data_IF_680200615076
#
_entry.id   IF_680200615076
#
_cell.length_a   1.000
_cell.length_b   1.000
_cell.length_c   1.000
_cell.angle_alpha   90.00
_cell.angle_beta   90.00
_cell.angle_gamma   90.00
#
_symmetry.space_group_name_H-M   'P 1'
#
loop_
_entity.id
_entity.type
_entity.pdbx_description
1 polymer ?
#
# COMPACT_ATOMS: atom_id res chain seq x y z
N UNK A 1 -10.36 30.66 34.67
CA UNK A 1 -10.17 30.52 33.11
C UNK A 1 -8.15 30.45 32.39
N UNK A 2 -8.40 29.20 31.89
CA UNK A 2 -7.39 28.98 31.07
C UNK A 2 -7.56 28.56 30.06
N UNK A 3 -7.24 29.41 28.77
CA UNK A 3 -7.53 29.36 27.36
C UNK A 3 -6.75 28.56 26.89
N UNK A 4 -7.73 27.38 26.15
CA UNK A 4 -7.59 26.26 25.56
C UNK A 4 -7.17 27.36 24.24
N UNK A 5 -5.73 27.39 24.37
CA UNK A 5 -5.17 27.26 22.33
C UNK A 5 -5.05 26.31 21.66
N UNK A 6 -6.06 26.18 20.92
CA UNK A 6 -6.40 25.43 19.85
C UNK A 6 -5.62 25.68 18.44
N UNK A 7 -5.05 25.06 18.53
CA UNK A 7 -3.83 24.92 17.55
C UNK A 7 -4.34 25.21 16.20
N UNK A 8 -4.81 25.93 15.39
CA UNK A 8 -6.04 26.14 13.79
C UNK A 8 -5.13 24.01 13.18
N UNK A 9 -5.93 23.65 12.87
CA UNK A 9 -6.04 22.35 12.42
C UNK A 9 -5.68 22.77 10.69
N UNK A 10 -4.65 22.54 9.82
CA UNK A 10 -4.41 23.20 8.74
C UNK A 10 -4.99 22.16 8.10
N UNK A 11 -6.06 23.21 7.03
CA UNK A 11 -6.82 22.38 6.18
C UNK A 11 -5.84 22.19 5.02
N UNK A 12 -6.20 20.98 4.38
CA UNK A 12 -5.58 19.92 3.28
C UNK A 12 -6.27 19.88 2.67
N UNK A 13 -5.76 19.57 1.39
CA UNK A 13 -6.51 19.30 -0.47
C UNK A 13 -5.50 17.81 -0.59
N UNK A 14 -7.37 17.20 -0.97
CA UNK A 14 -6.40 16.05 -1.95
C UNK A 14 -6.77 16.01 -3.29
N UNK A 15 -5.68 16.33 -4.18
CA UNK A 15 -5.93 16.10 -5.39
C UNK A 15 -5.90 14.65 -5.91
N UNK A 16 -6.93 14.09 -6.55
CA UNK A 16 -5.81 12.85 -6.92
C UNK A 16 -7.17 12.37 -8.33
N UNK A 17 -6.16 10.78 -8.74
CA UNK A 17 -6.75 10.38 -9.81
C UNK A 17 -7.15 8.76 -9.60
N UNK A 18 -7.67 8.08 -9.60
CA UNK A 18 -8.34 7.00 -9.33
C UNK A 18 -8.74 6.37 -11.15
N UNK A 19 -7.96 4.80 -11.73
CA UNK A 19 -8.19 4.36 -12.98
C UNK A 19 -7.65 3.21 -12.53
N UNK A 20 -8.48 2.63 -13.88
CA UNK A 20 -7.66 1.26 -14.22
C UNK A 20 -6.23 0.88 -15.39
N UNK A 21 -5.50 0.47 -15.33
CA UNK A 21 -4.77 0.59 -16.48
C UNK A 21 -3.98 -0.56 -15.99
N UNK A 22 -3.30 -1.92 -16.98
CA UNK A 22 -3.00 -3.12 -17.03
C UNK A 22 -3.38 -4.19 -16.11
N UNK A 23 -4.41 -4.13 -15.69
CA UNK A 23 -5.18 -5.33 -14.46
C UNK A 23 -5.18 -4.23 -13.42
N UNK A 24 -4.12 -3.32 -13.31
CA UNK A 24 -4.25 -2.84 -11.75
C UNK A 24 -5.09 -0.94 -11.35
N UNK A 25 -5.32 -0.81 -10.62
CA UNK A 25 -6.02 0.25 -9.69
C UNK A 25 -4.65 1.35 -10.08
N UNK A 26 -4.69 2.54 -10.89
CA UNK A 26 -3.96 3.38 -10.37
C UNK A 26 -4.12 4.68 -9.71
N UNK A 27 -3.10 4.74 -9.05
CA UNK A 27 -3.55 6.13 -8.04
C UNK A 27 -2.66 7.50 -8.36
N UNK A 28 -2.85 8.36 -8.92
CA UNK A 28 -1.78 9.58 -8.93
C UNK A 28 -2.39 10.54 -7.91
N UNK A 29 -1.82 11.19 -6.80
CA UNK A 29 -1.99 11.82 -5.49
C UNK A 29 -1.23 12.57 -5.20
N UNK A 30 -1.80 13.89 -4.42
CA UNK A 30 -1.24 15.02 -4.26
C UNK A 30 -1.86 15.11 -2.84
N UNK A 31 -1.37 15.58 -1.88
CA UNK A 31 -2.02 15.91 -0.51
C UNK A 31 -1.46 16.95 0.08
N UNK A 32 -1.55 18.19 0.22
CA UNK A 32 -0.82 19.56 0.55
C UNK A 32 -1.85 20.03 0.67
N UNK A 33 -1.56 21.77 1.25
CA UNK A 33 -2.43 22.96 1.92
C UNK A 33 -3.30 23.16 0.71
N UNK A 34 -3.86 23.79 0.69
CA UNK A 34 -4.99 24.47 -0.10
C UNK A 34 -4.22 25.21 -1.45
N UNK A 35 -3.40 26.46 -1.21
CA UNK A 35 -2.95 27.29 -1.47
C UNK A 35 -1.88 26.71 -2.80
N UNK A 36 -0.56 25.60 -1.94
CA UNK A 36 -0.40 25.17 -2.70
C UNK A 36 -0.53 24.17 -3.86
N UNK A 37 -1.79 24.00 -3.33
CA UNK A 37 -2.53 22.84 -4.96
C UNK A 37 -3.12 23.62 -5.77
N UNK A 38 -3.64 25.06 -6.02
CA UNK A 38 -4.37 25.61 -6.29
C UNK A 38 -3.81 25.58 -8.61
N UNK A 39 -2.63 25.93 -7.86
CA UNK A 39 -2.18 26.16 -9.66
C UNK A 39 -1.93 25.33 -10.39
N UNK A 40 -1.95 23.82 -9.40
CA UNK A 40 -1.65 22.52 -9.99
C UNK A 40 -2.92 21.92 -10.60
N UNK A 41 -4.01 22.59 -10.03
CA UNK A 41 -6.08 21.25 -10.42
C UNK A 41 -5.45 21.86 -12.02
N UNK A 42 -5.79 22.87 -12.93
CA UNK A 42 -5.54 23.41 -14.48
C UNK A 42 -4.77 21.65 -15.11
N UNK A 43 -3.51 21.84 -14.45
CA UNK A 43 -2.62 20.89 -15.56
C UNK A 43 -3.32 19.65 -15.17
N UNK A 44 -3.26 19.25 -13.87
CA UNK A 44 -3.50 17.80 -13.20
C UNK A 44 -4.45 17.04 -14.14
N UNK A 45 -5.40 17.48 -14.30
CA UNK A 45 -6.16 16.52 -15.61
C UNK A 45 -5.47 15.55 -17.13
N UNK A 46 -4.78 16.87 -17.46
CA UNK A 46 -4.28 16.33 -19.46
C UNK A 46 -2.99 15.70 -18.72
N UNK A 47 -2.01 15.58 -17.07
CA UNK A 47 -1.16 14.65 -17.02
C UNK A 47 -2.00 13.47 -16.30
N UNK A 48 -3.17 13.37 -16.13
CA UNK A 48 -3.93 11.88 -15.80
C UNK A 48 -4.66 11.39 -17.53
N UNK A 49 -4.84 12.08 -18.23
CA UNK A 49 -5.21 11.58 -19.26
C UNK A 49 -3.86 10.86 -20.27
N UNK A 50 -2.89 11.54 -20.20
CA UNK A 50 -1.78 10.78 -20.94
C UNK A 50 -1.27 10.24 -20.30
N UNK A 51 -1.26 9.74 -18.52
CA UNK A 51 -0.02 8.67 -18.28
C UNK A 51 -0.54 7.64 -18.76
N UNK A 52 0.83 6.70 -18.57
CA UNK A 52 1.13 5.29 -19.53
C UNK A 52 1.69 4.49 -18.65
N UNK A 53 2.38 3.40 -19.23
CA UNK A 53 3.35 2.46 -18.16
C UNK A 53 4.06 2.39 -19.53
N UNK A 54 5.39 2.16 -19.25
CA UNK A 54 6.27 1.26 -19.95
C UNK A 54 6.01 0.02 -20.35
N UNK A 55 5.60 -0.70 -21.43
CA UNK A 55 5.06 -1.65 -21.84
C UNK A 55 6.11 -3.06 -21.16
N UNK A 56 7.77 -2.63 -21.41
CA UNK A 56 8.82 -3.46 -20.82
C UNK A 56 8.90 -3.48 -19.00
N UNK A 57 9.52 -1.93 -18.95
CA UNK A 57 9.32 -2.22 -17.44
C UNK A 57 8.39 -1.55 -16.10
N UNK A 58 7.45 -1.56 -16.79
CA UNK A 58 6.39 -1.25 -15.77
C UNK A 58 5.66 -0.10 -15.15
N UNK A 59 7.04 0.81 -15.66
CA UNK A 59 7.32 2.19 -14.92
C UNK A 59 6.54 3.50 -15.79
N UNK A 60 5.67 3.94 -14.77
CA UNK A 60 5.10 5.61 -15.17
C UNK A 60 5.73 6.27 -16.25
N UNK A 61 5.30 6.32 -17.49
CA UNK A 61 5.74 7.29 -18.64
C UNK A 61 4.93 8.58 -18.86
N UNK A 62 5.11 9.61 -19.28
CA UNK A 62 4.08 11.10 -18.85
C UNK A 62 5.12 11.82 -19.34
N UNK A 63 4.05 12.85 -20.13
CA UNK A 63 5.23 14.23 -20.31
C UNK A 63 4.79 15.17 -18.88
N UNK A 64 5.74 15.71 -18.53
CA UNK A 64 6.20 16.43 -17.38
C UNK A 64 6.25 17.92 -17.94
N UNK A 65 5.14 18.74 -17.03
CA UNK A 65 5.20 20.37 -17.19
C UNK A 65 6.70 21.22 -17.08
N UNK A 66 6.70 22.02 -17.82
CA UNK A 66 8.24 22.58 -16.90
C UNK A 66 8.52 22.48 -15.22
N UNK A 67 9.64 22.30 -15.43
CA UNK A 67 10.21 22.44 -13.85
C UNK A 67 9.71 21.11 -13.13
N UNK A 68 9.02 20.43 -13.58
CA UNK A 68 8.51 19.42 -12.82
C UNK A 68 9.57 18.47 -12.71
N UNK A 69 9.77 17.06 -12.20
CA UNK A 69 10.88 16.18 -12.23
C UNK A 69 10.14 14.97 -11.11
N UNK A 70 10.28 14.18 -12.39
CA UNK A 70 9.85 12.58 -11.98
C UNK A 70 10.90 12.40 -11.07
N UNK A 71 10.84 11.70 -10.20
CA UNK A 71 11.86 11.03 -8.74
C UNK A 71 11.34 9.59 -8.82
N UNK A 72 12.26 8.82 -7.94
CA UNK A 72 12.16 7.30 -7.88
C UNK A 72 11.30 7.48 -7.05
N UNK A 73 10.21 5.98 -6.72
CA UNK A 73 9.64 5.61 -5.81
C UNK A 73 9.62 5.64 -4.49
N UNK A 74 8.78 4.97 -4.10
CA UNK A 74 9.05 4.23 -2.53
C UNK A 74 8.50 2.92 -1.88
N UNK A 75 8.32 2.61 -0.73
CA UNK A 75 7.47 1.46 -0.41
C UNK A 75 5.81 1.14 -1.09
N UNK A 76 5.62 2.55 -1.06
CA UNK A 76 3.83 2.91 -1.32
C UNK A 76 3.70 3.64 -2.64
N UNK A 77 4.87 4.08 -3.39
CA UNK A 77 4.47 4.62 -4.76
C UNK A 77 5.59 4.19 -5.67
N UNK A 78 4.91 3.77 -6.62
CA UNK A 78 6.07 3.19 -8.31
C UNK A 78 6.86 4.38 -8.25
N UNK A 79 6.57 5.97 -8.34
CA UNK A 79 7.59 7.03 -8.82
C UNK A 79 6.48 7.92 -8.21
N UNK A 80 7.26 9.01 -8.23
CA UNK A 80 6.94 10.37 -7.29
C UNK A 80 7.25 11.93 -8.01
N UNK A 81 6.44 12.24 -8.08
CA UNK A 81 6.76 13.67 -9.31
C UNK A 81 6.89 15.40 -8.21
N UNK A 82 8.13 15.59 -8.22
CA UNK A 82 8.08 16.99 -7.43
C UNK A 82 7.35 17.86 -8.56
N UNK A 83 6.84 18.63 -8.08
CA UNK A 83 6.03 20.32 -8.38
C UNK A 83 6.66 21.35 -7.78
N UNK A 84 7.40 22.25 -8.73
CA UNK A 84 7.72 23.18 -8.16
C UNK A 84 6.01 24.37 -7.79
N UNK A 85 6.12 25.33 -6.76
CA UNK A 85 5.33 25.84 -6.05
C UNK A 85 5.78 27.03 -6.23
N UNK A 86 5.06 27.78 -7.08
CA UNK A 86 5.39 29.59 -6.80
C UNK A 86 5.79 29.88 -5.34
N UNK A 87 6.86 30.96 -5.06
CA UNK A 87 7.12 31.04 -4.08
C UNK A 87 7.50 30.58 -2.76
N UNK A 88 7.45 29.13 -2.96
CA UNK A 88 7.79 28.14 -2.11
C UNK A 88 9.48 27.23 -2.40
N UNK A 89 10.51 27.22 -1.27
CA UNK A 89 11.74 26.35 -2.01
C UNK A 89 11.30 24.91 -1.58
N UNK A 90 10.20 24.14 -1.14
CA UNK A 90 9.83 22.91 -1.33
C UNK A 90 8.59 22.51 -2.34
N UNK A 91 9.01 21.62 -2.91
CA UNK A 91 7.99 21.27 -4.27
C UNK A 91 6.91 20.34 -3.47
N UNK A 92 5.77 20.35 -3.83
CA UNK A 92 4.58 19.74 -3.82
C UNK A 92 5.12 18.24 -4.30
N UNK A 93 4.23 17.11 -3.55
CA UNK A 93 4.80 15.99 -4.28
C UNK A 93 3.59 15.29 -4.67
N UNK A 94 3.86 14.82 -6.02
CA UNK A 94 2.46 14.15 -6.38
C UNK A 94 3.11 12.43 -6.21
N UNK A 95 1.91 11.17 -5.88
CA UNK A 95 2.70 9.82 -5.87
C UNK A 95 2.33 9.35 -7.08
N UNK A 96 2.69 8.68 -7.07
CA UNK A 96 1.81 7.38 -8.59
C UNK A 96 2.05 6.12 -7.93
N UNK A 97 0.89 4.92 -7.66
CA UNK A 97 0.99 3.96 -7.04
C UNK A 97 -0.31 3.26 -7.57
N UNK A 98 0.13 2.26 -7.52
CA UNK A 98 -0.89 0.98 -7.51
C UNK A 98 -1.61 0.27 -6.96
N UNK A 99 -2.70 -0.28 -7.22
CA UNK A 99 -3.12 -1.40 -6.03
C UNK A 99 -3.83 -2.16 -6.76
N UNK A 100 -4.26 -3.42 -6.57
CA UNK A 100 -4.65 -4.76 -7.22
C UNK A 100 -6.31 -4.14 -7.20
N UNK A 101 -6.31 -4.29 -8.81
CA UNK A 101 -8.08 -3.56 -9.25
C UNK A 101 -8.99 -4.85 -9.23
N UNK A 102 -10.38 -4.70 -9.22
CA UNK A 102 -11.25 -6.15 -10.11
C UNK A 102 -10.95 -6.01 -11.58
N UNK A 103 -10.48 -7.60 -12.28
CA UNK A 103 -10.68 -7.39 -13.58
C UNK A 103 -11.88 -7.21 -14.29
N UNK A 104 -12.64 -7.47 -13.52
CA UNK A 104 -13.89 -7.31 -14.11
C UNK A 104 -14.70 -5.21 -14.19
N UNK A 105 -14.99 -4.62 -15.63
CA UNK A 105 -15.57 -4.00 -15.44
C UNK A 105 -16.72 -3.27 -14.89
N UNK A 106 -17.53 -4.36 -14.36
CA UNK A 106 -18.92 -4.12 -13.24
C UNK A 106 -18.55 -4.48 -11.99
N UNK A 107 -17.26 -4.23 -11.63
CA UNK A 107 -17.34 -4.41 -9.96
C UNK A 107 -16.25 -3.15 -10.13
N UNK A 108 -15.99 -2.27 -10.43
CA UNK A 108 -15.08 -0.99 -11.04
C UNK A 108 -16.01 -0.45 -9.72
N UNK A 109 -17.21 0.36 -9.91
CA UNK A 109 -18.33 0.97 -9.20
C UNK A 109 -17.45 0.44 -7.79
N UNK A 110 -17.94 -0.40 -6.99
CA UNK A 110 -17.56 -0.60 -5.84
C UNK A 110 -16.10 -0.39 -5.35
N UNK A 111 -15.32 -0.76 -6.65
CA UNK A 111 -13.99 -0.30 -5.92
C UNK A 111 -13.59 1.19 -5.73
N UNK A 112 -14.20 2.05 -6.86
CA UNK A 112 -14.10 3.49 -6.48
C UNK A 112 -14.82 3.76 -5.12
N UNK A 113 -16.02 3.33 -5.25
CA UNK A 113 -16.31 3.84 -3.47
C UNK A 113 -15.81 3.58 -2.35
N UNK A 114 -15.15 2.43 -2.45
CA UNK A 114 -13.96 2.07 -1.01
C UNK A 114 -12.99 3.47 -1.47
N UNK A 115 -12.21 3.40 -2.42
CA UNK A 115 -10.95 4.12 -2.54
C UNK A 115 -11.43 5.44 -2.63
N UNK A 116 -12.59 6.17 -2.63
CA UNK A 116 -13.18 7.54 -2.80
C UNK A 116 -13.53 7.66 -1.44
N UNK A 117 -13.53 6.64 -0.64
CA UNK A 117 -14.77 7.49 0.42
C UNK A 117 -13.05 6.96 1.97
N UNK A 118 -12.31 6.21 1.29
CA UNK A 118 -10.99 6.39 2.16
C UNK A 118 -10.01 7.60 1.96
N UNK A 119 -10.26 7.93 0.60
CA UNK A 119 -9.71 9.68 0.51
C UNK A 119 -10.80 10.76 1.43
N UNK A 120 -11.92 10.53 0.93
CA UNK A 120 -13.08 11.31 2.34
C UNK A 120 -12.21 11.35 3.50
N UNK A 121 -12.34 9.96 4.61
CA UNK A 121 -11.73 9.99 5.58
C UNK A 121 -10.32 10.74 5.72
N UNK A 122 -9.21 11.06 5.12
CA UNK A 122 -8.30 11.44 5.26
C UNK A 122 -8.25 13.29 5.36
N UNK A 123 -9.46 13.95 4.99
CA UNK A 123 -9.76 14.85 4.70
C UNK A 123 -10.78 15.34 6.06
N UNK A 124 -10.98 14.03 6.76
CA UNK A 124 -12.51 14.45 7.61
C UNK A 124 -13.42 14.44 7.42
N UNK A 125 -13.53 14.19 6.32
CA UNK A 125 -15.33 14.10 5.98
C UNK A 125 -15.60 12.46 5.66
N UNK A 126 -17.21 12.87 5.87
CA UNK A 126 -18.24 11.31 5.91
C UNK A 126 -17.99 10.58 4.87
N UNK A 127 -18.70 9.64 4.79
CA UNK A 127 -18.36 8.59 3.71
C UNK A 127 -19.61 8.98 2.99
N UNK A 128 -19.76 8.65 1.57
CA UNK A 128 -20.57 9.26 0.73
C UNK A 128 -21.08 7.70 0.11
N UNK A 129 -22.55 7.96 -0.43
CA UNK A 129 -22.99 6.96 -1.19
C UNK A 129 -21.96 7.16 -2.95
N UNK A 130 -22.48 5.89 -3.87
CA UNK A 130 -21.28 6.13 -5.09
C UNK A 130 -22.36 7.40 -6.09
N UNK A 131 -23.44 7.31 -5.80
CA UNK A 131 -24.36 8.39 -6.20
C UNK A 131 -23.65 9.95 -6.46
N UNK A 132 -23.63 10.12 -5.11
CA UNK A 132 -23.27 11.53 -4.36
C UNK A 132 -21.51 11.48 -4.87
N UNK A 133 -20.53 10.73 -4.70
CA UNK A 133 -19.51 11.05 -5.17
C UNK A 133 -19.14 10.71 -6.74
N UNK A 134 -20.34 9.91 -7.20
CA UNK A 134 -20.25 10.03 -9.15
C UNK A 134 -20.26 11.50 -9.68
N UNK A 135 -21.17 11.76 -8.45
CA UNK A 135 -21.47 13.52 -8.95
C UNK A 135 -20.72 14.67 -8.57
N UNK A 136 -19.89 14.75 -7.81
CA UNK A 136 -19.22 14.98 -7.57
C UNK A 136 -17.16 15.16 -7.68
N UNK A 137 -17.38 13.98 -8.64
CA UNK A 137 -15.78 13.64 -9.36
C UNK A 137 -15.85 13.76 -10.86
N UNK A 138 -14.99 14.05 -11.38
CA UNK A 138 -14.87 14.46 -12.72
C UNK A 138 -14.08 13.58 -13.59
N UNK A 139 -14.81 13.04 -14.50
CA UNK A 139 -14.81 12.19 -15.24
C UNK A 139 -13.54 12.55 -16.60
N UNK A 140 -12.42 11.33 -16.96
CA UNK A 140 -11.40 11.98 -17.86
C UNK A 140 -11.20 10.74 -19.05
N UNK A 141 -11.83 10.22 -20.00
CA UNK A 141 -11.52 10.11 -20.96
C UNK A 141 -10.12 8.96 -20.98
N UNK A 142 -10.03 7.84 -21.42
CA UNK A 142 -8.11 7.43 -21.63
C UNK A 142 -8.16 6.69 -22.85
N UNK A 143 -7.26 6.87 -23.52
CA UNK A 143 -7.10 6.02 -24.73
C UNK A 143 -7.24 4.65 -24.29
N UNK A 144 -7.87 3.50 -24.97
CA UNK A 144 -7.84 2.15 -24.54
C UNK A 144 -8.37 1.68 -23.48
N UNK A 145 -8.87 2.60 -22.96
CA UNK A 145 -9.61 2.28 -21.56
C UNK A 145 -11.26 2.43 -21.62
N UNK A 146 -12.15 1.42 -21.35
CA UNK A 146 -13.47 1.51 -21.75
C UNK A 146 -13.81 2.58 -20.29
N UNK A 147 -13.41 2.37 -18.86
CA UNK A 147 -13.29 3.02 -17.58
C UNK A 147 -13.12 4.32 -17.77
N UNK A 148 -13.13 5.90 -17.90
CA UNK A 148 -12.05 6.75 -17.43
C UNK A 148 -11.68 6.69 -16.30
N UNK A 149 -10.49 7.71 -16.33
CA UNK A 149 -9.70 8.39 -15.04
C UNK A 149 -11.08 9.29 -14.22
N UNK A 150 -11.76 8.78 -12.72
CA UNK A 150 -11.93 9.85 -12.21
C UNK A 150 -11.31 10.66 -11.55
N UNK A 151 -10.97 12.09 -11.60
CA UNK A 151 -10.39 12.98 -10.67
C UNK A 151 -11.43 13.65 -8.87
N UNK A 152 -10.80 13.34 -7.92
CA UNK A 152 -10.92 13.46 -6.96
C UNK A 152 -10.99 14.80 -6.27
N UNK A 153 -10.93 15.72 -5.88
CA UNK A 153 -10.85 17.01 -5.60
C UNK A 153 -11.47 18.04 -4.28
N UNK A 154 -11.02 17.22 -3.25
CA UNK A 154 -11.51 18.15 -2.29
C UNK A 154 -10.19 18.24 -0.79
N UNK A 155 -11.47 19.27 -0.23
CA UNK A 155 -9.97 20.04 1.35
C UNK A 155 -11.13 19.38 2.51
N UNK A 156 -10.23 19.83 3.62
CA UNK A 156 -10.85 19.65 4.79
C UNK A 156 -9.76 19.35 5.56
N UNK A 157 -10.25 19.26 7.10
CA UNK A 157 -9.18 19.20 8.44
C UNK A 157 -8.32 18.05 7.53
N UNK A 158 -7.16 18.09 8.43
CA UNK A 158 -6.20 16.67 8.88
C UNK A 158 -7.07 15.56 9.08
N UNK A 159 -7.70 14.61 8.62
CA UNK A 159 -8.30 13.17 9.03
C UNK A 159 -7.67 12.61 9.39
N UNK A 160 -7.97 11.69 10.86
CA UNK A 160 -7.31 10.58 10.96
C UNK A 160 -7.87 9.28 10.04
N UNK A 161 -6.87 9.15 9.21
CA UNK A 161 -6.83 8.44 8.13
C UNK A 161 -7.39 6.98 8.83
N UNK A 162 -8.65 6.37 9.06
CA UNK A 162 -8.96 5.22 9.77
C UNK A 162 -10.05 4.81 9.07
N UNK A 163 -10.17 3.75 8.61
CA UNK A 163 -11.51 2.99 7.96
C UNK A 163 -12.65 3.10 9.13
N UNK A 164 -13.84 4.34 8.53
CA UNK A 164 -14.60 4.54 9.64
C UNK A 164 -15.83 2.95 9.70
N UNK A 165 -15.84 2.46 10.43
CA UNK A 165 -16.70 1.52 10.66
C UNK A 165 -18.10 1.93 11.08
N UNK A 166 -18.81 2.38 10.18
CA UNK A 166 -20.17 2.47 10.29
C UNK A 166 -20.77 1.13 10.71
N UNK A 167 -21.01 1.11 12.00
CA UNK A 167 -21.54 -0.35 11.97
C UNK A 167 -23.23 0.17 11.96
N UNK A 168 -23.92 -0.57 11.58
CA UNK A 168 -25.18 -0.79 11.75
C UNK A 168 -25.74 -1.33 12.77
N UNK A 169 -26.20 -0.98 13.60
CA UNK A 169 -27.04 -1.63 14.90
C UNK A 169 -27.95 -2.21 14.42
N UNK A 170 -28.29 -3.47 14.56
CA UNK A 170 -29.28 -4.27 13.95
C UNK A 170 -30.92 -4.22 14.58
N UNK A 171 -32.04 -3.82 13.49
CA UNK A 171 -33.08 -3.44 13.99
C UNK A 171 -33.85 -4.96 13.94
N UNK A 172 -34.04 -5.47 15.00
CA UNK A 172 -35.07 -6.56 15.33
C UNK A 172 -36.18 -6.33 15.00
N UNK A 173 -36.60 -7.11 13.32
CA UNK A 173 -38.35 -7.59 13.22
C UNK A 173 -38.07 -8.71 12.17
N UNK A 174 -38.61 -9.62 12.54
CA UNK A 174 -39.42 -10.66 11.84
C UNK A 174 -39.33 -11.13 10.76
N UNK A 175 -38.74 -12.53 10.40
CA UNK A 175 -39.93 -13.32 9.77
C UNK A 175 -39.65 -13.97 8.06
N UNK A 176 -39.44 -15.37 8.33
CA UNK A 176 -40.09 -16.42 7.51
C UNK A 176 -39.49 -15.96 5.95
N UNK A 177 -38.93 -16.76 5.27
CA UNK A 177 -39.34 -18.49 4.65
C UNK A 177 -38.09 -18.87 4.01
N UNK A 178 -38.16 -20.27 4.15
CA UNK A 178 -37.44 -20.74 3.43
C UNK A 178 -37.49 -20.81 2.00
N UNK A 179 -36.21 -21.35 1.44
CA UNK A 179 -36.05 -22.40 0.11
C UNK A 179 -34.53 -22.37 -0.30
N UNK A 180 -34.73 -23.74 -0.03
CA UNK A 180 -33.18 -24.36 -0.45
C UNK A 180 -33.49 -24.49 -2.25
N UNK A 181 -31.96 -24.88 -2.67
CA UNK A 181 -31.50 -24.18 -4.06
C UNK A 181 -31.92 -25.85 -5.06
N UNK A 182 -32.05 -25.71 -6.00
CA UNK A 182 -32.40 -26.40 -7.38
C UNK A 182 -30.83 -26.49 -8.39
N UNK A 183 -30.42 -27.40 -8.34
CA UNK A 183 -29.13 -27.50 -9.66
C UNK A 183 -29.57 -27.87 -10.90
N UNK A 184 -28.42 -27.31 -11.71
CA UNK A 184 -29.11 -28.03 -13.27
C UNK A 184 -27.77 -28.06 -14.17
N UNK A 185 -27.15 -28.92 -13.76
CA UNK A 185 -26.74 -30.30 -15.20
C UNK A 185 -26.16 -28.89 -16.69
N UNK A 186 -24.79 -29.34 -16.45
CA UNK A 186 -23.69 -29.31 -17.96
C UNK A 186 -24.18 -30.34 -19.03
N UNK A 187 -24.16 -29.57 -20.06
CA UNK A 187 -23.25 -30.29 -20.95
C UNK A 187 -22.46 -29.64 -21.71
N UNK A 188 -21.48 -30.26 -22.75
CA UNK A 188 -20.37 -30.00 -22.92
C UNK A 188 -19.86 -29.86 -24.39
N UNK A 189 -18.56 -28.65 -24.74
CA UNK A 189 -18.10 -28.52 -26.04
C UNK A 189 -16.74 -28.76 -26.19
N UNK A 190 -16.66 -29.60 -26.74
CA UNK A 190 -14.99 -29.78 -27.30
C UNK A 190 -13.99 -29.32 -28.01
N UNK A 191 -13.03 -29.26 -27.58
CA UNK A 191 -11.40 -28.56 -27.75
C UNK A 191 -11.19 -28.12 -28.77
N UNK A 192 -10.80 -27.45 -29.63
CA UNK A 192 -9.50 -27.85 -30.56
C UNK A 192 -8.55 -26.27 -30.25
N UNK A 193 -7.05 -26.53 -30.39
CA UNK A 193 -6.32 -25.45 -29.93
C UNK A 193 -5.80 -24.75 -30.52
N UNK A 194 -5.06 -23.88 -29.91
CA UNK A 194 -4.43 -22.44 -30.45
C UNK A 194 -3.45 -22.22 -29.49
N UNK A 195 -2.29 -22.82 -29.59
CA UNK A 195 -0.91 -22.29 -29.46
C UNK A 195 -0.41 -21.01 -29.59
N UNK A 196 -0.90 -19.97 -28.70
CA UNK A 196 -0.16 -18.58 -29.24
C UNK A 196 0.43 -18.09 -27.58
N UNK A 197 1.34 -18.37 -27.32
CA UNK A 197 1.65 -18.18 -25.46
C UNK A 197 1.23 -16.57 -25.55
N UNK A 198 -0.31 -16.91 -24.67
CA UNK A 198 0.36 -15.36 -23.77
C UNK A 198 1.18 -15.26 -22.37
N UNK A 199 1.52 -13.69 -22.59
CA UNK A 199 2.16 -13.15 -21.08
C UNK A 199 1.43 -14.06 -20.08
N UNK A 200 1.45 -15.13 -19.49
CA UNK A 200 0.88 -15.86 -18.00
C UNK A 200 0.51 -14.44 -17.07
N UNK A 201 -0.75 -14.11 -17.07
CA UNK A 201 -1.40 -13.52 -16.02
C UNK A 201 -0.71 -13.86 -14.73
N UNK A 202 0.19 -12.82 -14.43
CA UNK A 202 0.35 -13.38 -12.71
C UNK A 202 -0.31 -13.22 -11.56
N UNK A 203 -0.40 -14.44 -11.00
CA UNK A 203 -1.44 -15.12 -10.64
C UNK A 203 -1.21 -14.24 -9.35
N UNK A 204 -2.58 -13.73 -8.47
CA UNK A 204 -2.95 -12.99 -7.30
C UNK A 204 -2.99 -13.74 -6.06
N UNK A 205 -2.38 -13.49 -5.29
CA UNK A 205 -1.92 -14.52 -3.74
C UNK A 205 -3.63 -13.75 -2.98
N UNK A 206 -3.98 -15.40 -2.86
CA UNK A 206 -5.08 -15.29 -1.74
C UNK A 206 -4.79 -15.45 0.11
N UNK A 207 -4.38 -14.05 0.69
CA UNK A 207 -4.14 -14.32 1.80
C UNK A 207 -4.60 -14.80 2.93
N UNK A 208 -5.86 -15.67 2.40
CA UNK A 208 -6.70 -16.34 3.65
C UNK A 208 -5.81 -17.97 3.35
N UNK A 209 -5.29 -18.13 2.06
CA UNK A 209 -4.38 -19.78 1.95
C UNK A 209 -2.48 -19.65 3.29
N UNK A 210 -2.70 -18.60 3.86
CA UNK A 210 -1.46 -18.41 4.57
C UNK A 210 -1.63 -18.58 5.57
N UNK A 211 -0.72 -20.05 6.34
CA UNK A 211 -0.84 -20.67 7.26
C UNK A 211 0.65 -20.50 7.83
N UNK A 212 1.11 -20.18 9.35
CA UNK A 212 2.45 -20.54 9.95
C UNK A 212 1.53 -20.78 11.74
N UNK A 213 2.65 -20.78 12.22
CA UNK A 213 2.61 -21.42 13.51
C UNK A 213 2.86 -20.29 14.66
N UNK A 214 2.20 -19.71 15.28
CA UNK A 214 2.02 -18.47 15.95
C UNK A 214 2.96 -18.48 17.18
N UNK A 215 4.25 -18.06 17.66
CA UNK A 215 4.96 -18.16 18.96
C UNK A 215 4.24 -17.81 19.96
N UNK A 216 4.38 -18.69 21.24
CA UNK A 216 4.17 -18.33 22.41
C UNK A 216 4.21 -16.70 22.79
N UNK A 217 3.09 -16.21 23.26
CA UNK A 217 3.17 -14.97 23.70
C UNK A 217 2.52 -14.35 22.65
N UNK A 218 3.08 -14.32 21.52
CA UNK A 218 2.44 -13.17 19.85
C UNK A 218 0.74 -13.10 20.04
N UNK A 219 0.51 -12.13 19.45
CA UNK A 219 -0.81 -12.04 19.66
C UNK A 219 -1.04 -11.51 18.26
N UNK A 220 -1.99 -12.07 17.62
CA UNK A 220 -2.70 -11.42 16.13
C UNK A 220 -3.10 -10.24 16.43
N UNK A 221 -2.84 -8.96 16.21
CA UNK A 221 -3.58 -7.54 16.10
C UNK A 221 -4.79 -8.02 15.09
N UNK A 222 -5.67 -6.63 15.26
CA UNK A 222 -6.44 -6.65 13.62
C UNK A 222 -5.96 -6.40 12.71
N UNK A 223 -6.63 -6.91 11.22
CA UNK A 223 -6.20 -6.56 10.45
C UNK A 223 -6.20 -4.88 9.80
N UNK A 224 -5.30 -4.07 9.35
CA UNK A 224 -4.93 -3.31 8.55
C UNK A 224 -4.57 -3.49 7.18
N UNK A 225 -5.39 -2.18 6.59
CA UNK A 225 -4.83 -2.19 5.11
C UNK A 225 -3.38 -2.03 4.57
N UNK A 226 -3.60 -2.94 3.64
CA UNK A 226 -2.09 -3.45 3.30
C UNK A 226 -1.25 -4.39 3.79
N UNK A 227 -1.42 -5.07 5.12
CA UNK A 227 -1.05 -6.09 5.71
C UNK A 227 -2.28 -7.17 5.66
N UNK A 228 -1.37 -8.11 5.10
CA UNK A 228 -1.40 -9.74 5.14
C UNK A 228 -1.84 -10.19 6.72
N UNK A 229 -1.56 -9.54 7.81
CA UNK A 229 -1.07 -10.16 9.04
C UNK A 229 -1.02 -8.97 9.88
N UNK A 230 -0.88 -8.73 11.29
CA UNK A 230 -0.26 -7.89 12.53
C UNK A 230 -0.03 -8.82 13.36
N UNK A 231 1.08 -8.60 14.22
CA UNK A 231 1.02 -9.51 15.35
C UNK A 231 1.55 -8.85 16.88
N UNK A 232 1.70 -8.36 17.54
CA UNK A 232 2.18 -7.90 18.55
C UNK A 232 3.33 -8.82 19.26
N UNK A 233 4.05 -8.33 19.04
CA UNK A 233 5.71 -9.18 19.99
C UNK A 233 6.10 -8.78 21.35
N UNK A 234 5.47 -9.49 22.20
CA UNK A 234 5.73 -9.02 23.88
C UNK A 234 7.35 -8.50 24.16
N UNK A 235 7.19 -7.40 24.88
CA UNK A 235 8.40 -6.99 25.26
C UNK A 235 9.00 -7.55 26.87
N UNK A 236 9.67 -7.25 27.60
CA UNK A 236 10.01 -7.59 29.13
C UNK A 236 9.31 -6.52 29.69
N UNK A 237 8.63 -6.32 31.17
CA UNK A 237 8.24 -5.20 31.59
C UNK A 237 8.74 -3.80 31.25
N UNK A 238 9.88 -4.07 31.22
CA UNK A 238 10.29 -2.46 30.88
C UNK A 238 10.70 -1.99 29.72
N UNK A 239 10.10 -2.92 28.57
CA UNK A 239 10.58 -2.79 27.34
C UNK A 239 9.02 -3.00 26.56
N UNK A 240 8.95 -2.01 25.52
CA UNK A 240 8.46 -1.40 24.67
C UNK A 240 7.54 -3.12 23.78
N UNK A 241 6.32 -3.15 23.64
CA UNK A 241 6.16 -4.43 22.36
C UNK A 241 6.77 -3.74 21.30
N UNK A 242 6.99 -5.04 20.31
CA UNK A 242 7.33 -5.11 19.00
C UNK A 242 6.27 -5.35 18.34
N UNK A 243 6.19 -4.93 16.99
CA UNK A 243 4.73 -5.15 15.78
C UNK A 243 5.75 -5.59 15.19
N UNK A 244 5.59 -6.97 14.73
CA UNK A 244 5.57 -8.02 13.37
C UNK A 244 4.49 -7.61 12.39
N UNK A 245 4.83 -7.73 10.92
CA UNK A 245 3.65 -7.42 9.73
C UNK A 245 4.23 -8.29 9.10
N UNK A 246 3.13 -8.99 8.34
CA UNK A 246 3.30 -9.55 7.09
C UNK A 246 2.56 -9.06 6.21
N UNK A 247 3.07 -8.91 4.91
CA UNK A 247 2.82 -7.90 3.79
C UNK A 247 3.35 -8.28 2.52
N UNK A 248 3.03 -7.84 0.96
CA UNK A 248 3.28 -8.24 -0.06
C UNK A 248 3.99 -6.72 -0.38
N UNK A 249 4.90 -6.84 -1.32
CA UNK A 249 5.70 -6.13 -2.21
C UNK A 249 6.17 -6.25 -3.45
N UNK A 250 6.76 -5.33 -4.34
CA UNK A 250 7.77 -5.84 -5.17
C UNK A 250 9.23 -6.22 -4.65
N UNK A 251 10.41 -7.13 -4.69
CA UNK A 251 11.59 -7.20 -4.12
C UNK A 251 11.91 -6.45 -5.31
N UNK A 252 13.18 -5.37 -4.26
CA UNK A 252 14.33 -4.66 -5.20
C UNK A 252 15.17 -4.59 -3.99
N UNK A 253 16.19 -5.41 -3.64
CA UNK A 253 17.23 -5.23 -2.06
C UNK A 253 17.66 -3.79 -2.08
N UNK A 254 18.06 -3.12 -2.76
CA UNK A 254 18.89 -1.99 -2.71
C UNK A 254 17.81 -0.71 -2.13
N UNK A 255 16.55 -0.59 -3.18
CA UNK A 255 15.74 0.22 -3.32
C UNK A 255 15.17 0.71 -1.75
N UNK A 256 14.72 -0.96 -1.45
CA UNK A 256 14.10 -1.14 0.21
C UNK A 256 14.63 -1.21 1.20
N UNK A 257 16.14 -1.51 1.08
CA UNK A 257 17.08 -1.35 2.21
C UNK A 257 17.15 0.17 2.58
N UNK A 258 16.85 1.25 1.80
CA UNK A 258 17.07 2.87 1.29
C UNK A 258 16.24 3.24 2.19
N UNK A 259 14.96 2.81 1.76
CA UNK A 259 13.62 2.89 2.39
C UNK A 259 13.55 2.41 4.05
N UNK A 260 14.29 1.10 4.28
CA UNK A 260 14.06 0.85 5.47
C UNK A 260 14.92 1.75 6.69
N UNK A 261 16.10 2.30 5.75
CA UNK A 261 17.16 2.90 6.80
C UNK A 261 16.73 4.20 6.61
N UNK A 262 15.65 4.88 6.05
CA UNK A 262 14.99 6.14 5.63
C UNK A 262 14.08 6.04 7.51
N UNK A 263 13.59 5.05 7.19
CA UNK A 263 12.29 5.03 8.63
C UNK A 263 13.46 4.85 10.49
N UNK A 264 14.48 3.83 9.84
CA UNK A 264 15.27 3.93 11.14
C UNK A 264 16.30 5.00 11.87
N UNK A 265 16.40 5.51 10.63
CA UNK A 265 17.99 6.46 11.10
C UNK A 265 17.15 8.00 10.86
N UNK A 266 15.97 8.37 10.30
CA UNK A 266 15.50 9.81 10.37
C UNK A 266 16.27 10.52 9.34
N UNK A 267 16.90 10.23 8.75
CA UNK A 267 17.52 10.63 7.52
C UNK A 267 17.38 10.96 6.11
N UNK A 268 17.23 11.28 4.98
CA UNK A 268 16.86 11.52 3.58
C UNK A 268 18.12 11.84 2.91
N UNK A 269 19.35 12.04 3.59
CA UNK A 269 20.43 12.04 3.14
C UNK A 269 20.76 11.07 1.88
N UNK A 270 20.79 11.27 0.26
CA UNK A 270 21.18 10.18 0.10
C UNK A 270 22.87 9.38 0.02
N UNK A 271 23.48 10.44 0.76
CA UNK A 271 24.86 10.06 0.95
C UNK A 271 25.38 9.10 2.12
N UNK A 272 23.93 9.06 3.08
CA UNK A 272 24.32 8.31 4.02
C UNK A 272 23.07 6.80 3.62
N UNK A 273 22.13 7.02 3.10
CA UNK A 273 21.11 6.12 2.78
C UNK A 273 21.82 5.04 1.63
N UNK A 274 22.13 5.53 0.53
CA UNK A 274 23.07 4.71 -0.63
C UNK A 274 23.77 3.39 0.00
N UNK A 275 24.86 4.08 0.81
CA UNK A 275 26.16 3.33 1.25
C UNK A 275 25.50 2.33 2.27
N UNK A 276 24.39 2.74 3.71
CA UNK A 276 23.56 2.12 4.31
C UNK A 276 23.20 0.55 3.36
N UNK A 277 22.28 1.02 2.51
CA UNK A 277 21.42 -0.03 1.68
C UNK A 277 22.41 -1.43 1.25
N UNK A 278 23.31 -0.73 0.43
CA UNK A 278 24.70 -1.79 -0.10
C UNK A 278 25.12 -2.55 1.02
N UNK A 279 25.59 -1.88 2.03
CA UNK A 279 25.80 -2.69 3.32
C UNK A 279 24.75 -3.46 3.94
N UNK A 280 24.15 -3.37 4.21
CA UNK A 280 22.27 -3.99 5.05
C UNK A 280 22.40 -5.15 3.37
N UNK A 281 22.42 -4.59 2.56
CA UNK A 281 22.29 -6.05 1.58
C UNK A 281 23.27 -6.97 1.05
N UNK A 282 24.92 -6.27 1.82
CA UNK A 282 25.62 -7.30 1.48
C UNK A 282 25.69 -8.25 2.80
N UNK A 283 25.06 -7.41 3.45
CA UNK A 283 25.10 -8.49 5.49
C UNK A 283 23.97 -9.45 5.20
N UNK A 284 22.83 -9.20 4.23
CA UNK A 284 21.67 -10.35 4.15
C UNK A 284 22.22 -11.87 4.74
N UNK A 285 21.39 -11.94 5.41
CA UNK A 285 21.26 -13.70 5.49
C UNK A 285 20.21 -14.50 5.14
N UNK A 286 20.80 -15.51 4.58
CA UNK A 286 20.26 -16.50 4.17
C UNK A 286 19.40 -17.77 5.06
N UNK A 287 18.29 -17.75 5.15
CA UNK A 287 17.55 -18.50 6.05
C UNK A 287 16.03 -19.48 5.52
N UNK A 288 15.75 -20.22 6.69
CA UNK A 288 14.99 -21.30 5.95
C UNK A 288 13.95 -20.48 6.17
N UNK A 289 12.80 -20.55 5.28
CA UNK A 289 11.07 -20.58 5.31
C UNK A 289 9.95 -21.12 4.48
N UNK A 290 9.93 -22.32 5.73
CA UNK A 290 9.52 -23.74 4.85
C UNK A 290 10.04 -24.47 3.86
N UNK A 291 9.47 -24.60 3.02
CA UNK A 291 10.16 -25.16 1.55
C UNK A 291 11.11 -24.21 0.86
N UNK A 292 11.09 -23.14 0.89
CA UNK A 292 11.82 -21.68 0.30
C UNK A 292 12.72 -21.17 1.04
N UNK A 293 13.44 -20.31 0.56
CA UNK A 293 14.80 -19.55 1.52
C UNK A 293 13.97 -18.29 1.86
N UNK A 294 14.79 -17.51 2.09
CA UNK A 294 14.50 -16.01 2.58
C UNK A 294 15.90 -15.14 2.65
N UNK A 295 15.70 -14.20 2.13
CA UNK A 295 16.97 -13.20 3.18
C UNK A 295 16.34 -12.04 3.98
N UNK A 296 17.15 -12.76 5.04
CA UNK A 296 17.11 -11.70 6.55
C UNK A 296 17.94 -10.47 6.77
N UNK A 297 17.24 -9.33 6.62
CA UNK A 297 17.90 -7.84 6.93
C UNK A 297 18.17 -7.20 8.09
N UNK A 298 18.59 -6.64 8.84
CA UNK A 298 18.85 -6.27 10.01
C UNK A 298 19.22 -4.87 10.04
N UNK A 299 17.89 -3.80 10.78
CA UNK A 299 18.69 -2.10 10.37
C UNK A 299 18.23 -1.56 11.83
N UNK A 300 19.55 -0.75 12.54
CA UNK A 300 19.24 -0.78 13.57
C UNK A 300 20.22 1.09 13.88
N UNK A 301 19.11 1.81 14.08
CA UNK A 301 19.20 3.32 14.37
C UNK A 301 21.17 3.73 14.98
N UNK A 302 21.22 2.89 16.16
CA UNK A 302 22.80 2.56 16.44
C UNK A 302 23.01 1.37 16.98
N UNK A 303 23.92 1.47 17.96
CA UNK A 303 24.35 -0.05 18.75
C UNK A 303 23.50 0.11 20.16
N UNK A 304 22.49 1.16 20.34
CA UNK A 304 21.99 0.84 21.86
C UNK A 304 20.86 -0.17 21.73
N UNK A 305 21.05 -0.42 23.26
CA UNK A 305 19.98 -1.44 23.00
C UNK A 305 18.03 -1.14 22.84
N UNK A 306 18.32 -0.06 23.62
CA UNK A 306 16.97 0.89 23.52
C UNK A 306 16.74 1.42 21.61
N UNK A 307 17.60 1.16 20.95
CA UNK A 307 17.47 1.89 19.64
C UNK A 307 16.78 0.96 18.57
N UNK A 308 15.61 2.08 17.80
CA UNK A 308 14.79 1.08 17.11
C UNK A 308 15.49 0.38 16.13
N UNK A 309 14.97 -0.66 15.63
CA UNK A 309 15.27 -1.91 14.51
C UNK A 309 14.27 -2.49 14.20
N UNK A 310 14.35 -2.78 13.02
CA UNK A 310 13.43 -3.53 11.81
C UNK A 310 14.56 -4.74 11.34
N UNK A 311 14.08 -5.48 11.82
CA UNK A 311 14.38 -6.95 10.97
C UNK A 311 13.17 -7.41 10.03
N UNK A 312 13.94 -7.86 8.66
CA UNK A 312 13.02 -8.18 7.77
C UNK A 312 13.32 -9.38 6.99
N UNK A 313 12.73 -10.50 7.30
CA UNK A 313 12.62 -11.61 5.72
C UNK A 313 11.97 -11.12 4.66
N UNK A 314 12.71 -11.32 3.51
CA UNK A 314 12.22 -11.46 2.18
C UNK A 314 11.93 -13.10 1.60
N UNK A 315 10.56 -13.27 1.54
CA UNK A 315 10.36 -14.78 0.74
C UNK A 315 10.22 -14.62 -0.35
N UNK A 316 10.62 -15.21 -1.34
CA UNK A 316 10.55 -15.06 -2.87
C UNK A 316 9.00 -16.03 -3.09
N UNK A 317 8.17 -15.70 -3.71
CA UNK A 317 7.02 -16.38 -3.91
C UNK A 317 6.86 -16.57 -5.23
N UNK A 318 6.93 -17.85 -5.52
CA UNK A 318 6.91 -18.58 -6.91
C UNK A 318 5.89 -18.67 -7.62
N UNK A 319 5.72 -17.91 -8.61
CA UNK A 319 4.86 -17.94 -9.46
C UNK A 319 3.98 -16.44 -8.95
N UNK A 320 4.55 -15.52 -8.38
CA UNK A 320 3.84 -14.34 -7.82
C UNK A 320 5.01 -13.17 -8.50
N UNK A 321 4.77 -11.91 -8.76
CA UNK A 321 5.17 -10.73 -9.15
C UNK A 321 5.62 -9.87 -8.64
N UNK A 322 5.72 -10.10 -6.55
CA UNK A 322 5.63 -9.98 -5.65
C UNK A 322 6.57 -10.52 -4.68
N UNK A 323 6.87 -10.35 -3.31
CA UNK A 323 7.48 -11.15 -3.21
C UNK A 323 6.86 -11.10 -1.07
N UNK A 324 6.92 -12.43 -0.26
CA UNK A 324 6.44 -11.41 0.85
C UNK A 324 7.28 -11.48 2.22
N UNK A 325 7.05 -10.20 2.58
CA UNK A 325 7.60 -9.45 3.85
C UNK A 325 6.94 -9.80 5.27
N UNK A 326 8.17 -10.03 6.00
CA UNK A 326 8.01 -10.40 7.64
C UNK A 326 8.90 -9.59 8.18
N UNK A 327 8.51 -8.24 8.61
CA UNK A 327 8.95 -7.23 9.24
C UNK A 327 8.71 -7.10 10.74
N UNK A 328 9.79 -6.99 11.51
CA UNK A 328 9.87 -6.76 13.01
C UNK A 328 10.13 -5.15 12.91
N UNK A 329 9.21 -4.35 13.91
CA UNK A 329 9.76 -3.50 14.64
C UNK A 329 9.74 -3.49 15.61
N UNK A 330 10.80 -3.08 16.05
CA UNK A 330 10.99 -3.39 17.92
C UNK A 330 12.60 -2.18 17.92
N UNK A 331 12.43 -2.35 19.09
CA UNK A 331 14.15 -2.23 19.87
C UNK A 331 15.41 -3.33 19.39
N UNK A 332 16.67 -2.90 19.38
CA UNK A 332 17.71 -3.95 19.20
C UNK A 332 17.17 -4.98 20.00
N UNK A 333 17.46 -4.60 21.59
CA UNK A 333 17.75 -5.64 22.38
C UNK A 333 16.09 -6.49 22.20
N UNK A 334 14.87 -6.12 21.76
CA UNK A 334 13.66 -6.75 21.64
C UNK A 334 13.97 -8.12 20.26
N UNK A 335 14.24 -7.29 19.57
CA UNK A 335 15.19 -7.95 18.47
C UNK A 335 15.58 -8.92 18.40
N UNK A 336 16.35 -8.87 18.95
CA UNK A 336 18.03 -10.22 19.53
C UNK A 336 17.55 -11.05 20.25
N UNK A 337 16.12 -10.50 21.52
CA UNK A 337 15.44 -11.96 22.03
C UNK A 337 14.39 -12.44 21.40
N UNK A 338 13.91 -11.92 20.07
CA UNK A 338 12.93 -12.50 19.73
C UNK A 338 13.53 -13.00 18.41
N UNK A 339 14.94 -12.76 17.99
CA UNK A 339 15.37 -13.84 16.79
C UNK A 339 14.87 -15.26 17.02
N UNK A 340 14.94 -16.10 17.57
CA UNK A 340 14.40 -17.47 17.78
C UNK A 340 13.13 -17.33 17.21
N UNK A 341 12.38 -17.05 17.95
CA UNK A 341 10.87 -16.80 17.70
C UNK A 341 10.36 -16.40 16.29
N UNK A 342 10.70 -15.62 15.68
CA UNK A 342 11.10 -14.87 14.48
C UNK A 342 11.28 -15.49 13.69
N UNK A 343 12.22 -16.86 13.95
CA UNK A 343 13.12 -17.61 12.05
C UNK A 343 11.85 -18.37 12.94
N UNK A 344 11.73 -19.40 13.76
CA UNK A 344 10.42 -20.27 14.29
C UNK A 344 9.07 -20.20 13.27
N UNK A 345 8.36 -18.59 13.42
CA UNK A 345 7.54 -18.56 12.61
C UNK A 345 7.70 -18.30 11.51
N UNK A 346 8.80 -17.48 10.80
CA UNK A 346 9.10 -17.39 9.11
C UNK A 346 9.10 -19.00 8.45
N UNK A 347 9.91 -20.04 9.72
CA UNK A 347 10.40 -21.41 8.91
C UNK A 347 8.84 -21.59 9.02
N UNK A 348 7.86 -21.60 9.81
CA UNK A 348 6.73 -22.46 9.65
C UNK A 348 5.38 -21.60 8.68
N UNK A 349 5.87 -20.56 7.69
CA UNK A 349 4.81 -20.00 7.09
C UNK A 349 4.97 -21.26 5.94
N UNK A 350 3.31 -20.84 5.40
CA UNK A 350 3.17 -22.05 3.71
C UNK A 350 1.85 -21.59 2.81
N UNK A 351 1.80 -21.39 2.30
CA UNK A 351 0.83 -21.19 1.37
C UNK A 351 0.57 -21.96 -0.02
N UNK A 352 -1.05 -22.34 -0.13
CA UNK A 352 -1.15 -22.60 -1.78
C UNK A 352 -1.78 -22.52 -2.73
#
# INVERSE_FOLDING_TARGET
MMGGSSIPMEEKRILGAIFPLNGAGYFLKITDSIARIEGIREVFPKIVAEFKTDPESGKPVMELPAGWKMMPGDAFAEAKVAIPVAGDEKPAIMTISKLAAPAEESSWPDYLLMQLNRWNGQVAQENQSLEELMASIQPIPREGSKIPAYIFDKNGATGKGEASRSTPTPDTSNASTSSTPKPGTAMPAESLPADHGAPTEAKAFDPSTLQYELPEGWEKQADRPFRIATFRVPGSESEEDGELVVSQAVDNPIENSKMWSEQVLKTDDPSVLGPKAEQIVSQAETIPAGKREAKLYSIRANDEKSALCLTIAVIQMEGFSTSMFVKLRSTTQLAEQQKSNLLRFIDSMRWE
#
